data_IF_368395267518
#
_entry.id   IF_368395267518
#
_cell.length_a   1.000
_cell.length_b   1.000
_cell.length_c   1.000
_cell.angle_alpha   90.00
_cell.angle_beta   90.00
_cell.angle_gamma   90.00
#
_symmetry.space_group_name_H-M   'P 1'
#
loop_
_entity.id
_entity.type
_entity.pdbx_description
1 polymer ?
#
# COMPACT_ATOMS: atom_id res chain seq x y z
N UNK A 1 -15.39 102.97 9.36
CA UNK A 1 -15.74 101.78 9.88
C UNK A 1 -15.62 100.50 9.22
N UNK A 2 -15.64 99.12 9.44
CA UNK A 2 -14.28 98.64 10.05
C UNK A 2 -13.31 97.59 9.30
N UNK A 3 -12.49 97.91 9.76
CA UNK A 3 -11.31 96.72 9.60
C UNK A 3 -11.92 95.49 10.42
N UNK A 4 -11.28 94.14 9.51
CA UNK A 4 -11.22 92.48 10.06
C UNK A 4 -10.11 91.93 9.20
N UNK A 5 -9.51 91.56 9.34
CA UNK A 5 -8.15 90.88 8.86
C UNK A 5 -8.19 89.57 9.35
N UNK A 6 -8.08 88.13 9.29
CA UNK A 6 -7.60 87.07 9.79
C UNK A 6 -7.25 86.27 8.51
N UNK A 7 -6.19 86.21 8.18
CA UNK A 7 -4.99 85.61 8.77
C UNK A 7 -5.45 83.57 9.25
N UNK A 8 -5.91 83.07 7.96
CA UNK A 8 -5.63 81.45 7.72
C UNK A 8 -5.13 81.11 6.12
N UNK A 9 -3.91 80.96 6.15
CA UNK A 9 -3.17 80.44 4.84
C UNK A 9 -3.98 79.46 4.12
N UNK A 10 -3.46 78.74 3.08
CA UNK A 10 -3.95 77.93 2.48
C UNK A 10 -2.87 76.64 2.81
N UNK A 11 -3.40 76.22 3.46
CA UNK A 11 -2.79 74.60 4.28
C UNK A 11 -3.33 73.99 2.73
N UNK A 12 -2.40 73.70 1.73
CA UNK A 12 -2.53 72.42 1.19
C UNK A 12 -3.14 71.50 1.87
N UNK A 13 -4.04 70.49 2.29
CA UNK A 13 -4.26 69.65 3.05
C UNK A 13 -3.90 68.34 1.42
N UNK A 14 -2.80 67.99 1.33
CA UNK A 14 -1.89 66.49 0.96
C UNK A 14 -3.02 65.63 1.34
N UNK A 15 -4.33 64.99 0.63
CA UNK A 15 -4.92 63.74 1.08
C UNK A 15 -3.53 62.75 0.26
N UNK A 16 -3.45 61.86 1.39
CA UNK A 16 -2.26 60.67 0.97
C UNK A 16 -3.39 59.66 1.05
N UNK A 17 -3.58 59.89 -0.28
CA UNK A 17 -4.66 58.35 -0.84
C UNK A 17 -3.80 57.26 0.14
N UNK A 18 -4.47 56.41 1.12
CA UNK A 18 -4.04 54.96 1.60
C UNK A 18 -3.58 54.10 0.37
N UNK A 19 -2.14 54.15 1.35
CA UNK A 19 -1.49 53.14 0.39
C UNK A 19 -2.37 52.15 0.31
N UNK A 20 -2.75 51.52 -0.94
CA UNK A 20 -3.38 49.95 -1.06
C UNK A 20 -2.74 49.15 -0.61
N UNK A 21 -2.55 48.59 0.47
CA UNK A 21 -2.06 47.02 0.95
C UNK A 21 -2.49 46.20 0.03
N UNK A 22 -1.00 46.08 -0.54
CA UNK A 22 -0.94 44.44 -1.24
C UNK A 22 -2.09 43.49 -0.49
N UNK A 23 -2.94 43.38 -0.65
CA UNK A 23 -3.74 41.74 0.16
C UNK A 23 -2.97 40.78 -1.05
N UNK A 24 -1.82 40.24 -0.48
CA UNK A 24 -2.06 38.92 -0.91
C UNK A 24 -3.13 37.98 -1.25
N UNK A 25 -3.40 37.97 -2.96
CA UNK A 25 -4.15 37.05 -3.46
C UNK A 25 -4.37 35.88 -2.79
N UNK A 26 -4.80 35.21 -1.42
CA UNK A 26 -4.94 33.92 -1.26
C UNK A 26 -5.38 33.18 -2.97
N UNK A 27 -4.24 32.18 -3.00
CA UNK A 27 -4.37 30.95 -4.13
C UNK A 27 -6.12 30.94 -4.62
N UNK A 28 -6.45 30.99 -5.24
CA UNK A 28 -7.80 30.35 -5.74
C UNK A 28 -8.00 28.72 -5.53
N UNK A 29 -9.09 28.15 -4.85
CA UNK A 29 -8.92 26.87 -4.26
C UNK A 29 -8.68 26.09 -5.82
N UNK A 30 -8.88 26.33 -6.53
CA UNK A 30 -9.08 25.35 -8.01
C UNK A 30 -7.06 25.49 -8.43
N UNK A 31 -6.41 26.78 -7.82
CA UNK A 31 -4.94 26.85 -8.02
C UNK A 31 -4.44 26.05 -7.36
N UNK A 32 -4.59 25.78 -5.86
CA UNK A 32 -4.34 24.99 -4.76
C UNK A 32 -4.68 23.65 -5.47
N UNK A 33 -5.29 22.94 -5.48
CA UNK A 33 -5.74 21.88 -6.15
C UNK A 33 -5.31 21.40 -7.34
N UNK A 34 -4.54 22.09 -7.92
CA UNK A 34 -3.93 21.60 -9.42
C UNK A 34 -2.52 21.79 -8.79
N UNK A 35 -1.65 22.49 -8.69
CA UNK A 35 -0.59 22.47 -7.56
C UNK A 35 -0.39 21.28 -6.84
N UNK A 36 -1.16 20.91 -6.03
CA UNK A 36 -1.39 19.77 -5.32
C UNK A 36 -1.03 18.38 -6.20
N UNK A 37 -2.03 18.81 -6.82
CA UNK A 37 -2.03 17.19 -7.89
C UNK A 37 -0.87 16.95 -9.24
N UNK A 38 -0.61 18.09 -9.58
CA UNK A 38 0.89 18.19 -10.17
C UNK A 38 2.06 17.85 -9.68
N UNK A 39 2.03 18.07 -8.05
CA UNK A 39 3.17 17.26 -7.11
C UNK A 39 3.30 15.83 -6.92
N UNK A 40 2.01 15.69 -7.12
CA UNK A 40 2.09 13.59 -7.15
C UNK A 40 2.97 13.25 -8.22
N UNK A 41 4.16 12.63 -8.01
CA UNK A 41 5.07 12.07 -9.07
C UNK A 41 5.26 10.37 -8.61
N UNK A 42 4.37 9.71 -9.61
CA UNK A 42 4.38 8.32 -9.32
C UNK A 42 5.70 7.69 -10.21
N UNK A 43 6.37 7.10 -9.44
CA UNK A 43 7.37 6.08 -10.20
C UNK A 43 7.23 5.15 -10.25
N UNK A 44 6.73 4.41 -11.25
CA UNK A 44 6.68 2.72 -11.38
C UNK A 44 7.76 2.22 -10.65
N UNK A 45 8.58 2.16 -11.45
CA UNK A 45 10.46 2.14 -11.48
C UNK A 45 10.63 1.44 -9.56
N UNK A 46 10.24 3.17 -9.27
CA UNK A 46 10.81 3.18 -7.61
C UNK A 46 9.28 2.10 -6.93
N UNK A 47 8.25 1.84 -7.50
CA UNK A 47 7.42 0.69 -6.88
C UNK A 47 7.76 -0.67 -6.87
N UNK A 48 8.63 -0.94 -7.33
CA UNK A 48 9.25 -2.21 -7.52
C UNK A 48 8.39 -3.42 -8.10
N UNK A 49 6.90 -2.94 -8.65
CA UNK A 49 6.22 -4.00 -9.16
C UNK A 49 6.39 -5.39 -9.30
N UNK A 50 7.27 -5.19 -10.45
CA UNK A 50 7.51 -6.37 -11.23
C UNK A 50 8.31 -7.64 -9.71
N UNK A 51 9.27 -6.84 -8.97
CA UNK A 51 9.64 -7.54 -8.35
C UNK A 51 8.80 -8.09 -6.77
N UNK A 52 7.70 -7.40 -6.78
CA UNK A 52 6.31 -8.09 -5.69
C UNK A 52 6.09 -9.16 -6.81
N UNK A 53 5.83 -9.01 -8.05
CA UNK A 53 5.23 -10.47 -8.99
C UNK A 53 6.28 -11.21 -8.54
N UNK A 54 7.27 -11.03 -8.76
CA UNK A 54 8.26 -12.44 -8.61
C UNK A 54 8.48 -12.98 -7.41
N UNK A 55 8.12 -12.39 -6.06
CA UNK A 55 8.07 -12.81 -4.80
C UNK A 55 6.87 -13.70 -4.54
N UNK A 56 5.44 -13.09 -4.84
CA UNK A 56 4.37 -13.51 -5.00
C UNK A 56 4.51 -14.85 -5.76
N UNK A 57 4.88 -14.95 -6.56
CA UNK A 57 4.73 -16.28 -7.70
C UNK A 57 5.75 -17.73 -6.92
N UNK A 58 7.42 -16.72 -6.37
CA UNK A 58 7.72 -17.78 -6.01
C UNK A 58 7.12 -18.32 -4.79
N UNK A 59 6.97 -17.56 -3.81
CA UNK A 59 6.21 -18.02 -2.32
C UNK A 59 4.76 -19.30 -3.42
N UNK A 60 4.43 -18.43 -4.11
CA UNK A 60 3.20 -19.12 -4.70
C UNK A 60 3.54 -20.85 -5.01
N UNK A 61 4.57 -20.79 -5.78
CA UNK A 61 5.42 -22.12 -6.66
C UNK A 61 5.58 -23.40 -5.35
N UNK A 62 6.29 -22.32 -4.42
CA UNK A 62 6.97 -22.87 -2.92
C UNK A 62 5.98 -23.68 -1.99
N UNK A 63 4.98 -22.95 -1.79
CA UNK A 63 3.32 -23.56 -0.78
C UNK A 63 2.91 -24.64 -1.66
N UNK A 64 2.73 -24.58 -3.19
CA UNK A 64 2.33 -25.86 -3.64
C UNK A 64 2.93 -27.15 -3.61
N UNK A 65 4.32 -26.93 -3.63
CA UNK A 65 5.04 -27.79 -2.93
C UNK A 65 5.01 -28.34 -1.30
N UNK A 66 5.16 -27.21 -0.62
CA UNK A 66 4.85 -27.62 0.77
C UNK A 66 3.58 -28.12 0.70
N UNK A 67 2.68 -28.18 0.19
CA UNK A 67 1.30 -29.02 0.31
C UNK A 67 1.40 -29.79 0.08
N UNK A 68 2.04 -30.45 -0.88
CA UNK A 68 2.28 -31.93 -1.55
C UNK A 68 2.99 -32.63 -0.25
N UNK A 69 4.31 -32.01 0.09
CA UNK A 69 4.91 -32.75 1.08
C UNK A 69 4.19 -33.32 2.12
N UNK A 70 3.33 -32.39 2.73
CA UNK A 70 2.61 -31.97 3.62
C UNK A 70 1.46 -33.33 3.90
N UNK A 71 0.88 -33.62 2.20
CA UNK A 71 -0.05 -34.92 2.18
C UNK A 71 0.34 -35.92 2.39
N UNK A 72 1.68 -36.11 1.52
CA UNK A 72 2.55 -37.51 1.78
C UNK A 72 2.65 -37.72 2.75
N UNK A 73 3.48 -36.95 3.59
CA UNK A 73 3.79 -36.78 5.35
C UNK A 73 2.15 -37.83 5.78
N UNK A 74 1.09 -36.95 5.70
CA UNK A 74 -0.30 -37.36 5.88
C UNK A 74 -0.62 -39.47 5.58
N UNK A 75 -0.10 -39.39 4.59
CA UNK A 75 -0.74 -40.78 3.98
C UNK A 75 0.72 -42.15 4.69
N UNK A 76 1.83 -41.35 5.17
CA UNK A 76 2.88 -42.11 5.55
C UNK A 76 2.67 -42.82 6.70
N UNK A 77 1.70 -43.23 7.77
CA UNK A 77 1.88 -43.73 8.87
C UNK A 77 2.67 -44.40 9.74
N UNK A 78 2.91 -45.22 8.91
CA UNK A 78 3.79 -46.56 9.21
C UNK A 78 5.17 -46.44 8.55
N UNK A 79 5.92 -45.33 7.88
CA UNK A 79 6.97 -45.27 7.12
C UNK A 79 8.10 -44.28 7.89
N UNK A 80 8.56 -44.16 8.97
CA UNK A 80 9.02 -43.60 9.78
C UNK A 80 10.39 -42.89 9.08
N UNK A 81 11.50 -43.84 8.11
CA UNK A 81 12.12 -43.24 7.38
C UNK A 81 11.40 -42.42 6.14
N UNK A 82 10.93 -42.72 5.54
CA UNK A 82 10.06 -41.64 5.08
C UNK A 82 9.56 -40.33 5.21
N UNK A 83 9.34 -40.70 6.59
CA UNK A 83 8.35 -39.24 7.30
C UNK A 83 10.03 -38.42 7.95
N UNK A 84 10.79 -38.83 7.81
CA UNK A 84 11.92 -38.14 7.93
C UNK A 84 12.48 -36.94 7.21
N UNK A 85 12.53 -37.85 5.70
CA UNK A 85 12.79 -37.04 4.75
C UNK A 85 12.05 -35.96 4.53
N UNK A 86 10.65 -36.37 4.37
CA UNK A 86 9.51 -35.34 3.94
C UNK A 86 9.86 -34.00 4.99
N UNK A 87 9.67 -34.67 6.41
CA UNK A 87 10.14 -33.30 7.33
C UNK A 87 11.36 -32.83 6.91
N UNK A 88 12.18 -32.95 6.90
CA UNK A 88 13.45 -32.04 6.24
C UNK A 88 12.97 -31.13 5.13
N UNK A 89 12.43 -31.74 4.14
CA UNK A 89 11.83 -31.21 2.95
C UNK A 89 10.85 -30.06 3.19
N UNK A 90 10.08 -30.38 4.15
CA UNK A 90 9.40 -29.38 5.05
C UNK A 90 9.10 -28.18 5.31
N UNK A 91 10.74 -28.13 6.27
CA UNK A 91 11.19 -27.63 7.22
C UNK A 91 12.30 -26.33 5.93
N UNK A 92 12.66 -27.55 4.75
CA UNK A 92 13.42 -26.47 3.92
C UNK A 92 12.82 -25.84 3.19
N UNK A 93 11.63 -26.28 2.65
CA UNK A 93 10.78 -25.17 1.78
C UNK A 93 9.51 -23.97 2.30
N UNK A 94 9.87 -24.49 4.11
CA UNK A 94 9.24 -23.04 4.70
C UNK A 94 10.50 -22.18 4.74
N UNK A 95 11.63 -22.39 5.30
CA UNK A 95 12.81 -21.88 5.55
C UNK A 95 12.86 -20.30 3.98
N UNK A 96 12.39 -21.79 3.18
CA UNK A 96 12.82 -20.63 1.51
C UNK A 96 11.30 -19.80 1.60
N UNK A 97 10.15 -20.40 1.71
CA UNK A 97 8.71 -19.24 1.69
C UNK A 97 9.59 -17.99 2.99
N UNK A 98 9.60 -18.44 3.92
CA UNK A 98 10.11 -17.14 4.82
C UNK A 98 10.71 -16.41 4.53
N UNK A 99 11.69 -16.33 3.65
CA UNK A 99 12.93 -15.70 2.99
C UNK A 99 12.37 -14.35 2.00
N UNK A 100 11.50 -15.24 1.22
CA UNK A 100 10.69 -14.50 -0.16
C UNK A 100 9.34 -13.91 0.52
N UNK A 101 8.63 -14.39 2.01
CA UNK A 101 7.54 -13.98 2.44
C UNK A 101 8.39 -12.41 3.50
N UNK A 102 9.36 -12.45 3.75
CA UNK A 102 9.95 -11.42 4.61
C UNK A 102 10.00 -10.31 3.42
N UNK A 103 10.49 -10.70 2.06
CA UNK A 103 11.06 -9.72 1.28
C UNK A 103 9.59 -8.86 0.63
N UNK A 104 8.81 -9.63 0.57
CA UNK A 104 7.20 -9.69 0.14
C UNK A 104 6.80 -8.31 0.70
N UNK A 105 6.77 -8.74 2.23
CA UNK A 105 6.01 -7.64 3.05
C UNK A 105 6.74 -6.22 3.21
N UNK A 106 8.17 -6.47 3.08
CA UNK A 106 9.02 -4.96 2.93
C UNK A 106 8.54 -4.20 1.32
N UNK A 107 8.70 -5.10 0.38
CA UNK A 107 7.90 -4.23 -0.70
C UNK A 107 6.53 -4.24 -0.46
N UNK A 108 5.91 -4.89 -0.08
CA UNK A 108 4.58 -4.29 0.20
C UNK A 108 3.78 -3.41 0.84
N UNK A 109 4.89 -3.11 2.10
CA UNK A 109 4.66 -1.70 3.13
C UNK A 109 5.36 -0.61 2.08
N UNK A 110 6.28 -0.67 1.37
CA UNK A 110 6.98 0.31 0.43
C UNK A 110 5.70 0.79 -0.44
N UNK A 111 4.85 -0.02 -0.96
CA UNK A 111 3.67 0.10 -2.02
C UNK A 111 2.79 0.61 -1.17
N UNK A 112 2.09 0.66 0.05
CA UNK A 112 1.77 0.92 1.03
C UNK A 112 1.46 2.66 1.17
N UNK A 113 3.29 2.90 1.59
CA UNK A 113 3.40 4.28 2.06
C UNK A 113 3.73 5.21 0.79
N UNK A 114 4.14 4.91 -0.32
CA UNK A 114 4.60 5.39 -1.16
C UNK A 114 3.62 5.80 -2.31
N UNK A 115 2.49 4.95 -2.61
CA UNK A 115 1.37 5.11 -3.55
C UNK A 115 -0.30 5.11 -2.29
N UNK A 116 -0.10 3.86 -1.79
CA UNK A 116 -1.67 4.14 -1.25
C UNK A 116 -1.97 5.33 -0.10
N UNK A 117 -0.68 5.19 0.24
CA UNK A 117 -1.29 6.69 1.48
C UNK A 117 -0.76 7.91 1.22
N UNK A 118 0.16 8.56 -0.05
CA UNK A 118 0.34 9.22 -0.55
C UNK A 118 -0.91 9.54 -1.19
N UNK A 119 -1.76 8.89 -2.29
CA UNK A 119 -2.88 9.22 -2.92
C UNK A 119 -4.39 9.77 -2.41
N UNK A 120 -4.02 8.76 -1.04
CA UNK A 120 -5.31 8.53 -0.44
C UNK A 120 -5.30 10.14 0.41
N UNK A 121 -4.01 10.13 0.89
CA UNK A 121 -4.00 12.09 1.60
C UNK A 121 -4.39 12.69 0.67
N UNK A 122 -3.99 12.99 -0.97
CA UNK A 122 -4.26 13.99 -1.60
C UNK A 122 -5.76 13.69 -2.04
N UNK A 123 -5.98 12.84 -2.70
CA UNK A 123 -7.74 12.87 -2.65
C UNK A 123 -8.41 13.17 -1.88
N UNK A 124 -8.35 12.54 -0.81
CA UNK A 124 -9.40 13.09 0.37
C UNK A 124 -9.13 14.62 0.53
N UNK A 125 -7.38 14.85 0.62
CA UNK A 125 -7.83 16.70 0.90
C UNK A 125 -8.38 17.56 -0.39
N UNK A 126 -8.50 16.86 -1.55
CA UNK A 126 -8.98 17.55 -2.58
C UNK A 126 -10.62 17.37 -2.61
N UNK A 127 -10.74 16.34 -1.99
CA UNK A 127 -12.33 16.20 -1.72
C UNK A 127 -13.13 17.23 -0.93
N UNK A 128 -12.42 17.29 0.38
CA UNK A 128 -12.60 17.68 1.44
C UNK A 128 -12.74 19.52 1.00
N UNK A 129 -11.78 19.77 -0.50
CA UNK A 129 -12.10 21.39 -0.56
C UNK A 129 -12.67 21.06 -2.30
N UNK A 130 -13.11 20.10 -2.31
CA UNK A 130 -14.26 20.46 -3.45
C UNK A 130 -15.17 18.85 -3.51
N UNK A 131 -16.25 18.61 -2.53
CA UNK A 131 -16.76 17.66 -2.61
C UNK A 131 -17.07 16.79 -3.99
N UNK A 132 -16.94 15.52 -4.19
CA UNK A 132 -16.80 14.83 -5.21
C UNK A 132 -17.28 13.39 -5.02
N UNK A 133 -18.54 12.87 -5.42
CA UNK A 133 -18.89 11.70 -5.31
C UNK A 133 -17.75 10.52 -5.89
N UNK A 134 -17.32 11.10 -7.12
CA UNK A 134 -16.27 10.10 -8.01
C UNK A 134 -14.87 10.25 -7.09
N UNK A 135 -14.81 11.29 -6.43
CA UNK A 135 -13.25 11.32 -5.82
C UNK A 135 -13.50 10.22 -4.36
N UNK A 136 -14.46 10.32 -4.04
CA UNK A 136 -15.49 9.28 -2.90
C UNK A 136 -15.53 8.09 -3.34
N UNK A 137 -14.93 7.76 -4.52
CA UNK A 137 -15.34 6.18 -4.77
C UNK A 137 -14.00 5.72 -5.02
N UNK A 138 -13.36 6.69 -5.34
CA UNK A 138 -11.67 6.83 -5.47
C UNK A 138 -11.13 6.67 -4.90
N UNK A 139 -11.18 7.09 -3.32
CA UNK A 139 -10.65 7.25 -2.36
C UNK A 139 -11.12 5.54 -1.76
N UNK A 140 -12.47 5.24 -2.13
CA UNK A 140 -12.67 4.09 -1.27
C UNK A 140 -12.10 2.69 -2.10
N UNK A 141 -11.94 3.15 -3.18
CA UNK A 141 -11.22 2.15 -3.72
C UNK A 141 -10.06 1.59 -3.10
N UNK A 142 -9.06 2.29 -3.01
CA UNK A 142 -7.29 3.11 -2.59
C UNK A 142 -7.59 2.63 -1.13
N UNK A 143 -8.45 2.75 -0.32
CA UNK A 143 -9.26 2.05 1.06
C UNK A 143 -8.82 0.84 0.95
N UNK A 144 -9.86 -0.06 -0.06
CA UNK A 144 -10.09 -1.66 -0.06
C UNK A 144 -8.52 -2.47 -0.38
N UNK A 145 -8.03 -1.57 -1.78
CA UNK A 145 -6.11 -1.92 -1.72
C UNK A 145 -5.61 -2.35 -0.68
N UNK A 146 -5.66 -1.38 0.02
CA UNK A 146 -4.70 -0.91 1.09
C UNK A 146 -4.90 -1.80 1.98
N UNK A 147 -6.42 -2.29 2.81
CA UNK A 147 -7.00 -3.25 3.26
C UNK A 147 -6.38 -4.75 3.02
N UNK A 148 -6.19 -5.13 1.76
CA UNK A 148 -6.39 -6.17 1.10
C UNK A 148 -4.30 -6.37 1.33
N UNK A 149 -4.00 -5.18 0.91
CA UNK A 149 -2.67 -5.69 1.36
C UNK A 149 -2.04 -5.74 3.07
N UNK A 150 -2.49 -5.22 4.54
CA UNK A 150 -2.63 -5.63 5.06
C UNK A 150 -2.93 -7.29 5.71
N UNK A 151 -4.53 -7.68 5.09
CA UNK A 151 -4.26 -8.68 5.12
C UNK A 151 -4.18 -9.92 4.87
N UNK A 152 -3.10 -9.39 3.71
CA UNK A 152 -1.65 -10.40 3.11
C UNK A 152 -0.44 -10.02 4.18
N UNK A 153 -0.31 -9.55 4.40
CA UNK A 153 1.07 -9.03 5.65
C UNK A 153 0.58 -9.95 6.60
N UNK A 154 -0.74 -10.01 7.53
CA UNK A 154 -1.26 -10.50 8.42
C UNK A 154 -0.77 -12.48 7.88
N UNK A 155 -1.67 -12.93 6.66
CA UNK A 155 -1.09 -14.12 6.22
C UNK A 155 0.01 -14.45 6.03
N UNK A 156 1.31 -13.63 5.79
CA UNK A 156 2.69 -13.62 5.39
C UNK A 156 3.30 -14.00 6.62
N UNK A 157 2.74 -12.71 7.53
CA UNK A 157 3.22 -13.38 9.24
C UNK A 157 3.08 -14.56 9.80
N UNK A 158 2.17 -14.99 9.36
CA UNK A 158 1.60 -16.35 9.58
C UNK A 158 2.27 -17.94 9.32
N UNK A 159 2.63 -17.61 7.98
CA UNK A 159 3.87 -18.40 7.55
C UNK A 159 4.92 -18.68 7.91
N UNK A 160 5.57 -17.06 7.92
CA UNK A 160 6.92 -16.87 8.72
C UNK A 160 6.81 -17.39 9.75
N UNK A 161 6.10 -17.71 10.97
CA UNK A 161 5.71 -17.84 12.02
C UNK A 161 6.44 -19.60 12.24
N UNK A 162 6.10 -20.45 10.68
CA UNK A 162 6.05 -21.99 11.11
C UNK A 162 8.19 -22.20 10.67
N UNK A 163 8.86 -20.93 10.25
CA UNK A 163 10.25 -21.41 10.45
C UNK A 163 10.29 -21.22 11.67
N UNK A 164 9.75 -20.48 12.76
CA UNK A 164 10.06 -20.78 14.49
C UNK A 164 9.95 -21.60 14.51
N UNK A 165 9.00 -22.55 14.49
CA UNK A 165 8.76 -23.70 14.84
C UNK A 165 8.70 -25.26 14.09
N UNK A 166 9.47 -24.99 12.78
CA UNK A 166 9.63 -26.01 12.18
C UNK A 166 11.62 -26.25 11.72
N UNK A 167 11.83 -25.02 12.37
CA UNK A 167 13.41 -25.18 12.08
C UNK A 167 13.96 -26.14 13.07
N UNK A 168 15.02 -27.00 12.70
CA UNK A 168 16.10 -27.63 13.29
C UNK A 168 16.95 -26.82 14.48
N UNK A 169 17.65 -25.35 13.56
CA UNK A 169 18.25 -24.43 14.41
C UNK A 169 17.34 -23.83 15.28
N UNK A 170 16.47 -23.71 15.20
CA UNK A 170 15.76 -22.36 16.21
C UNK A 170 15.16 -23.46 16.85
N UNK A 171 14.21 -24.33 17.08
CA UNK A 171 13.89 -25.52 17.75
C UNK A 171 13.87 -26.94 17.59
N UNK A 172 14.41 -27.47 19.13
CA UNK A 172 14.32 -28.59 19.04
C UNK A 172 13.47 -30.10 18.88
N UNK A 173 12.02 -29.21 19.16
CA UNK A 173 10.70 -29.94 19.04
C UNK A 173 10.40 -29.99 17.70
N UNK A 174 11.11 -29.47 16.79
CA UNK A 174 10.55 -29.16 15.35
C UNK A 174 9.76 -30.51 14.78
N UNK A 175 10.34 -31.56 14.70
CA UNK A 175 9.22 -32.99 14.07
C UNK A 175 8.14 -33.00 14.71
N UNK A 176 8.28 -33.13 16.36
CA UNK A 176 6.94 -32.90 17.12
C UNK A 176 5.96 -31.84 16.52
N UNK A 177 6.25 -30.67 16.49
CA UNK A 177 5.57 -29.28 15.97
C UNK A 177 4.69 -29.97 14.50
N UNK A 178 5.66 -30.43 13.37
CA UNK A 178 5.39 -30.43 12.17
C UNK A 178 4.86 -31.75 11.87
N UNK A 179 4.50 -32.43 13.06
CA UNK A 179 3.25 -33.87 13.24
C UNK A 179 2.07 -33.22 13.71
N UNK A 180 2.02 -32.62 14.64
CA UNK A 180 0.81 -31.76 15.05
C UNK A 180 0.28 -31.04 14.62
N UNK A 181 0.88 -30.05 13.82
CA UNK A 181 0.39 -28.88 12.77
C UNK A 181 -0.13 -29.86 11.66
N UNK A 182 0.30 -30.41 10.83
CA UNK A 182 -0.34 -31.47 10.29
C UNK A 182 -1.35 -32.61 10.20
N UNK A 183 -1.83 -33.09 11.65
CA UNK A 183 -2.61 -33.58 12.01
C UNK A 183 -3.84 -32.35 12.44
N UNK A 184 -3.64 -31.47 12.77
CA UNK A 184 -4.71 -30.74 13.30
C UNK A 184 -5.09 -29.79 11.78
N UNK A 185 -4.19 -30.06 10.26
CA UNK A 185 -4.62 -29.46 9.60
C UNK A 185 -4.68 -28.13 9.31
N UNK A 186 -3.81 -27.35 10.47
CA UNK A 186 -3.83 -25.87 10.97
C UNK A 186 -3.30 -25.24 9.54
N UNK A 187 -1.60 -25.88 9.37
CA UNK A 187 -0.71 -25.37 8.31
C UNK A 187 -1.75 -25.93 6.85
N UNK A 188 -2.70 -26.60 6.50
CA UNK A 188 -3.27 -26.63 5.31
C UNK A 188 -4.19 -25.63 5.02
N UNK A 189 -5.27 -25.35 6.44
CA UNK A 189 -5.91 -24.12 6.09
C UNK A 189 -4.89 -22.98 5.88
N UNK A 190 -3.37 -22.20 6.65
CA UNK A 190 -3.08 -21.25 6.59
C UNK A 190 -2.14 -21.05 5.08
N UNK A 191 -1.90 -22.23 4.50
CA UNK A 191 -1.23 -22.36 2.75
C UNK A 191 -2.26 -21.89 2.11
N UNK A 192 -3.22 -22.47 1.81
CA UNK A 192 -4.39 -22.48 1.09
C UNK A 192 -5.03 -20.86 0.83
N UNK A 193 -5.21 -20.15 2.56
CA UNK A 193 -5.15 -18.80 2.52
C UNK A 193 -4.45 -17.77 2.23
N UNK A 194 -3.17 -18.24 2.27
CA UNK A 194 -2.45 -17.51 1.86
C UNK A 194 -1.73 -17.32 0.28
N UNK A 195 -2.68 -18.91 -0.09
CA UNK A 195 -2.26 -19.16 -1.54
C UNK A 195 -3.19 -17.75 -2.19
N UNK A 196 -4.77 -18.34 -1.95
CA UNK A 196 -5.43 -17.23 -2.17
C UNK A 196 -5.31 -15.34 -2.01
N UNK A 197 -4.94 -14.98 -1.60
CA UNK A 197 -4.94 -14.16 -1.05
C UNK A 197 -3.44 -13.80 -1.86
N UNK A 198 -2.30 -14.22 -2.36
CA UNK A 198 -1.39 -13.99 -3.66
C UNK A 198 -1.82 -13.89 -4.72
N UNK A 199 -2.74 -15.13 -4.99
CA UNK A 199 -2.81 -14.81 -6.33
C UNK A 199 -3.98 -13.96 -6.94
N UNK A 200 -4.91 -13.60 -5.94
CA UNK A 200 -6.35 -13.00 -6.30
C UNK A 200 -5.98 -11.48 -5.53
N UNK A 201 -5.51 -11.23 -4.25
CA UNK A 201 -4.67 -10.15 -4.02
C UNK A 201 -4.14 -9.89 -4.51
N UNK A 202 -2.75 -10.12 -4.41
CA UNK A 202 -1.31 -9.60 -5.04
C UNK A 202 -1.17 -9.25 -6.19
N UNK A 203 -1.52 -10.47 -6.85
CA UNK A 203 -0.58 -10.21 -8.09
C UNK A 203 -2.24 -9.32 -9.20
N UNK A 204 -3.48 -9.56 -8.94
CA UNK A 204 -4.47 -9.00 -9.51
C UNK A 204 -4.14 -6.95 -9.22
N UNK A 205 -4.43 -7.04 -8.11
CA UNK A 205 -3.98 -5.49 -7.33
C UNK A 205 -2.56 -4.83 -8.12
N UNK A 206 -1.10 -5.53 -7.91
CA UNK A 206 0.18 -4.99 -9.14
C UNK A 206 -0.09 -4.77 -10.63
N UNK A 207 -1.30 -6.30 -11.07
CA UNK A 207 -1.50 -5.71 -12.37
C UNK A 207 -2.68 -4.56 -12.53
N UNK A 208 -3.48 -4.02 -11.84
CA UNK A 208 -4.23 -2.70 -11.35
C UNK A 208 -3.47 -1.89 -11.16
N UNK A 209 -2.68 -1.31 -10.21
CA UNK A 209 -1.58 -0.60 -9.99
C UNK A 209 -0.93 -0.08 -11.11
N UNK A 210 -0.22 -1.35 -12.01
CA UNK A 210 0.42 -0.76 -13.15
C UNK A 210 0.02 -0.22 -14.81
N UNK A 211 -1.30 -0.79 -14.55
CA UNK A 211 -2.47 -0.52 -15.27
C UNK A 211 -2.79 1.24 -14.90
N UNK A 212 -3.18 1.39 -13.87
CA UNK A 212 -3.89 2.98 -13.25
C UNK A 212 -2.29 3.70 -13.37
N UNK A 213 -1.74 3.52 -13.45
CA UNK A 213 -0.56 4.17 -13.32
C UNK A 213 0.23 4.53 -14.60
N UNK A 214 -0.12 3.56 -16.10
CA UNK A 214 0.57 3.94 -17.09
C UNK A 214 -0.23 4.77 -17.64
N UNK A 215 -1.70 4.71 -17.65
CA UNK A 215 -2.39 4.93 -18.20
C UNK A 215 -3.25 6.88 -17.53
N UNK A 216 -2.40 6.99 -16.36
CA UNK A 216 -2.53 8.23 -15.78
C UNK A 216 -3.86 8.00 -15.41
N UNK A 217 -5.04 6.80 -14.99
CA UNK A 217 -6.18 7.06 -15.10
C UNK A 217 -6.38 7.85 -13.89
N UNK A 218 -5.98 7.92 -12.70
CA UNK A 218 -6.57 8.85 -11.49
C UNK A 218 -6.06 10.36 -11.72
N UNK A 219 -5.25 10.14 -11.95
CA UNK A 219 -4.69 11.68 -11.81
C UNK A 219 -5.32 13.00 -13.00
N UNK A 220 -6.01 12.25 -14.27
CA UNK A 220 -6.21 12.35 -15.12
C UNK A 220 -7.75 12.60 -14.61
N UNK A 221 -7.91 11.39 -14.54
CA UNK A 221 -9.62 11.57 -13.99
C UNK A 221 -10.00 12.63 -12.62
N UNK A 222 -9.12 12.54 -11.87
CA UNK A 222 -9.44 13.64 -10.55
C UNK A 222 -9.42 14.80 -11.22
N UNK A 223 -8.22 15.35 -12.00
CA UNK A 223 -8.27 16.33 -12.56
C UNK A 223 -9.60 16.92 -13.60
N UNK A 224 -10.01 15.59 -14.37
CA UNK A 224 -11.47 16.26 -15.36
C UNK A 224 -12.37 16.41 -14.63
N UNK A 225 -12.99 15.31 -13.57
CA UNK A 225 -13.80 15.61 -12.51
C UNK A 225 -13.68 17.19 -11.61
N UNK A 226 -12.73 17.23 -11.07
CA UNK A 226 -12.39 18.50 -10.64
C UNK A 226 -12.78 19.60 -11.86
N UNK A 227 -12.80 19.54 -13.08
CA UNK A 227 -12.83 20.53 -13.80
C UNK A 227 -11.95 21.34 -14.44
N UNK A 228 -10.33 21.23 -13.97
CA UNK A 228 -9.27 21.69 -14.16
C UNK A 228 -9.16 20.59 -15.41
N UNK A 229 -8.44 22.07 -16.50
CA UNK A 229 -8.07 21.64 -17.86
C UNK A 229 -6.42 20.93 -17.62
N UNK A 230 -5.98 20.12 -18.48
CA UNK A 230 -4.71 20.59 -18.64
C UNK A 230 -3.84 21.64 -19.23
#
# INVERSE_FOLDING_TARGET
>A
MGFWNSLFGKKEVKVELPKEEEKELLPSVDKEINERLDSIDLDIESLALDKIRSEAEAISSYLKGLMQDINKYSNLMDKKEMQKQIIKSITGKIKVITQHSLELKNLIAHVEQRYHDYLLENFKWVNEKKENEDIKNLIKELEEDKETIKALDTKLTRIIYYDEIFNPDKNKEYEGNIHKEVEKMEIHTNINDLTTHLLNGVLDKVNGIISRIQKKDYLGLVKEITGIKR
#
